data_IF_741298036673
#
_entry.id   IF_741298036673
#
_cell.length_a   1.000
_cell.length_b   1.000
_cell.length_c   1.000
_cell.angle_alpha   90.00
_cell.angle_beta   90.00
_cell.angle_gamma   90.00
#
_symmetry.space_group_name_H-M   'P 1'
#
loop_
_entity.id
_entity.type
_entity.pdbx_description
1 polymer ?
#
# COMPACT_ATOMS: atom_id res chain seq x y z
N UNK A 1 -64.06 21.03 -2.92
CA UNK A 1 -63.35 21.93 -1.51
C UNK A 1 -64.66 21.97 -0.47
N UNK A 2 -63.58 20.97 0.46
CA UNK A 2 -64.45 20.98 1.96
C UNK A 2 -64.03 21.96 2.71
N UNK A 3 -65.30 23.25 2.97
CA UNK A 3 -64.74 23.93 3.97
C UNK A 3 -64.79 23.44 5.65
N UNK A 4 -64.13 22.94 5.92
CA UNK A 4 -63.98 22.74 7.56
C UNK A 4 -64.58 24.05 8.37
N UNK A 5 -66.10 23.76 8.84
CA UNK A 5 -66.33 24.52 9.58
C UNK A 5 -66.30 24.57 11.01
N UNK A 6 -65.30 24.79 11.63
CA UNK A 6 -65.13 24.89 12.78
C UNK A 6 -65.88 25.38 13.77
N UNK A 7 -67.29 25.53 13.83
CA UNK A 7 -68.15 25.94 14.88
C UNK A 7 -68.45 25.70 16.37
N UNK A 8 -67.10 25.27 17.12
CA UNK A 8 -67.06 25.01 18.52
C UNK A 8 -65.73 25.78 19.00
N UNK A 9 -66.06 26.44 20.31
CA UNK A 9 -64.87 26.84 20.69
C UNK A 9 -63.99 25.94 21.18
N UNK A 10 -64.32 24.41 21.57
CA UNK A 10 -63.53 22.84 21.60
C UNK A 10 -62.66 22.41 20.23
N UNK A 11 -63.35 22.80 18.91
CA UNK A 11 -63.01 22.23 17.71
C UNK A 11 -61.73 23.26 17.71
N UNK A 12 -61.76 24.72 18.16
CA UNK A 12 -60.92 25.63 17.88
C UNK A 12 -59.54 25.48 18.75
N UNK A 13 -60.03 24.94 19.83
CA UNK A 13 -58.40 24.57 20.57
C UNK A 13 -57.72 23.64 20.51
N UNK A 14 -58.75 22.09 19.67
CA UNK A 14 -57.88 20.93 19.83
C UNK A 14 -56.84 20.97 18.48
N UNK A 15 -57.55 22.02 17.59
CA UNK A 15 -56.41 22.03 16.00
C UNK A 15 -55.88 23.32 16.09
N UNK A 16 -56.07 24.12 17.35
CA UNK A 16 -54.47 24.80 17.59
C UNK A 16 -53.60 23.83 18.53
N UNK A 17 -53.67 23.15 19.67
CA UNK A 17 -52.70 22.58 20.21
C UNK A 17 -52.50 21.94 19.34
N UNK A 18 -53.06 20.74 18.47
CA UNK A 18 -51.89 19.27 17.50
C UNK A 18 -51.15 20.32 16.50
N UNK A 19 -51.43 21.99 16.45
CA UNK A 19 -50.78 22.60 15.47
C UNK A 19 -49.68 22.67 15.87
N UNK A 20 -49.35 23.33 17.11
CA UNK A 20 -48.28 23.64 17.92
C UNK A 20 -47.62 22.33 18.27
N UNK A 21 -48.13 21.00 18.57
CA UNK A 21 -47.52 19.80 18.74
C UNK A 21 -47.15 19.78 17.65
N UNK A 22 -47.36 19.25 16.17
CA UNK A 22 -46.79 19.12 15.46
C UNK A 22 -45.97 20.30 14.95
N UNK A 23 -45.68 21.43 15.40
CA UNK A 23 -44.85 22.48 15.05
C UNK A 23 -43.57 21.79 15.87
N UNK A 24 -43.46 21.37 17.36
CA UNK A 24 -42.65 20.85 18.33
C UNK A 24 -41.90 19.76 17.59
N UNK A 25 -42.44 19.09 17.29
CA UNK A 25 -42.43 17.88 16.81
C UNK A 25 -41.09 17.89 15.16
N UNK A 26 -41.85 18.97 14.37
CA UNK A 26 -40.73 19.28 13.12
C UNK A 26 -39.47 19.96 13.76
N UNK A 27 -39.75 20.84 14.25
CA UNK A 27 -38.72 21.45 14.93
C UNK A 27 -37.47 20.65 15.84
N UNK A 28 -37.70 19.59 16.57
CA UNK A 28 -37.20 18.59 17.15
C UNK A 28 -36.51 17.68 16.44
N UNK A 29 -37.31 17.06 15.36
CA UNK A 29 -36.40 16.31 13.96
C UNK A 29 -35.78 17.26 13.41
N UNK A 30 -35.70 18.63 12.78
CA UNK A 30 -34.84 19.55 12.11
C UNK A 30 -33.57 18.92 12.83
N UNK A 31 -33.82 19.07 14.32
CA UNK A 31 -32.86 19.57 14.76
C UNK A 31 -31.85 18.77 15.09
N UNK A 32 -32.42 17.17 15.07
CA UNK A 32 -31.98 16.06 15.60
C UNK A 32 -30.99 15.87 13.88
N UNK A 33 -31.96 15.80 13.22
CA UNK A 33 -31.43 15.44 11.71
C UNK A 33 -29.87 16.31 11.60
N UNK A 34 -30.12 17.34 11.69
CA UNK A 34 -28.73 18.57 11.62
C UNK A 34 -27.36 18.27 12.75
N UNK A 35 -28.09 17.79 13.75
CA UNK A 35 -27.07 17.65 14.71
C UNK A 35 -26.26 15.91 14.53
N UNK A 36 -26.93 15.13 14.12
CA UNK A 36 -26.76 13.36 13.59
C UNK A 36 -25.85 13.92 12.54
N UNK A 37 -26.20 14.27 11.40
CA UNK A 37 -25.45 14.72 9.97
C UNK A 37 -23.75 15.40 10.38
N UNK A 38 -24.22 16.99 11.12
CA UNK A 38 -22.67 16.98 11.39
C UNK A 38 -21.95 16.14 12.27
N UNK A 39 -22.57 15.48 13.45
CA UNK A 39 -21.95 14.38 14.10
C UNK A 39 -21.25 13.38 13.31
N UNK A 40 -21.90 12.83 12.06
CA UNK A 40 -21.37 11.88 11.13
C UNK A 40 -20.35 12.47 9.97
N UNK A 41 -20.28 13.32 9.72
CA UNK A 41 -19.37 13.58 8.74
C UNK A 41 -18.05 13.79 9.67
N UNK A 42 -18.27 14.55 10.72
CA UNK A 42 -16.96 14.84 11.94
C UNK A 42 -16.77 13.27 11.79
N UNK A 43 -17.52 12.51 12.28
CA UNK A 43 -16.88 11.01 12.44
C UNK A 43 -16.03 10.11 11.26
N UNK A 44 -16.41 10.54 10.03
CA UNK A 44 -16.56 9.78 9.25
C UNK A 44 -14.38 10.74 8.89
N UNK A 45 -14.46 12.11 8.89
CA UNK A 45 -13.09 12.63 8.84
C UNK A 45 -12.11 12.38 9.36
N UNK A 46 -12.75 12.43 10.73
CA UNK A 46 -11.57 11.65 11.61
C UNK A 46 -11.54 9.98 11.35
N UNK A 47 -12.24 8.93 11.29
CA UNK A 47 -12.36 7.82 10.83
C UNK A 47 -11.28 7.80 9.78
N UNK A 48 -11.44 8.23 8.47
CA UNK A 48 -10.21 8.40 7.11
C UNK A 48 -8.58 8.78 7.42
N UNK A 49 -8.66 9.85 8.32
CA UNK A 49 -7.43 10.43 8.89
C UNK A 49 -6.88 9.41 9.28
N UNK A 50 -7.43 8.70 10.70
CA UNK A 50 -6.80 7.39 11.17
C UNK A 50 -6.28 5.90 10.47
N UNK A 51 -7.33 6.42 9.15
CA UNK A 51 -7.00 5.00 8.46
C UNK A 51 -5.51 5.93 7.25
N UNK A 52 -5.31 6.61 6.77
CA UNK A 52 -4.62 6.88 6.05
C UNK A 52 -3.05 7.18 7.30
N UNK A 53 -3.39 7.98 8.43
CA UNK A 53 -1.94 7.65 9.14
C UNK A 53 -2.07 6.17 9.38
N UNK A 54 -2.30 5.08 9.81
CA UNK A 54 -2.18 3.64 9.96
C UNK A 54 -1.90 3.17 8.53
N UNK A 55 -1.82 3.47 7.50
CA UNK A 55 -1.83 3.26 6.11
C UNK A 55 -0.42 3.41 5.42
N UNK A 56 0.19 5.22 6.34
CA UNK A 56 1.34 5.18 6.20
C UNK A 56 2.21 5.18 7.02
N UNK A 57 2.11 4.54 8.02
CA UNK A 57 3.00 4.14 9.15
C UNK A 57 3.38 2.31 8.98
N UNK A 58 1.93 1.74 8.36
CA UNK A 58 2.43 0.36 7.73
C UNK A 58 3.32 0.37 6.43
N UNK A 59 3.02 1.53 5.56
CA UNK A 59 3.86 1.79 4.24
C UNK A 59 5.13 1.58 4.23
N UNK A 60 5.49 2.39 5.66
CA UNK A 60 7.01 3.07 6.05
C UNK A 60 7.83 2.08 6.90
N UNK A 61 7.06 1.14 7.24
CA UNK A 61 8.02 0.04 8.33
C UNK A 61 7.93 -1.23 7.34
N UNK A 62 7.08 -1.12 6.25
CA UNK A 62 7.41 -1.88 4.88
C UNK A 62 8.63 -1.44 4.17
N UNK A 63 8.90 -0.35 4.12
CA UNK A 63 10.08 -0.01 3.01
C UNK A 63 11.29 0.19 3.86
N UNK A 64 10.57 0.45 5.08
CA UNK A 64 12.08 0.49 6.12
C UNK A 64 12.63 -1.00 6.14
N UNK A 65 12.07 -1.86 6.54
CA UNK A 65 12.31 -3.92 6.41
C UNK A 65 12.42 -3.78 5.38
N UNK A 66 12.25 -3.32 4.14
CA UNK A 66 12.79 -4.01 2.63
C UNK A 66 14.56 -3.33 2.63
N UNK A 67 14.50 -1.70 2.96
CA UNK A 67 15.81 -1.11 2.95
C UNK A 67 16.73 -2.22 3.80
N UNK A 68 16.24 -2.86 5.19
CA UNK A 68 16.84 -3.31 5.87
C UNK A 68 17.57 -4.80 5.46
N UNK A 69 16.49 -5.40 4.55
CA UNK A 69 17.22 -6.47 4.11
C UNK A 69 18.39 -6.18 2.90
N UNK A 70 18.00 -5.09 1.70
CA UNK A 70 18.87 -5.03 1.58
C UNK A 70 20.44 -4.81 1.96
N UNK A 71 20.25 -3.97 2.78
CA UNK A 71 21.51 -4.22 3.63
C UNK A 71 21.94 -5.21 4.00
N UNK A 72 21.38 -6.27 4.68
CA UNK A 72 21.80 -7.11 4.92
C UNK A 72 22.41 -7.95 3.80
N UNK A 73 21.76 -8.25 3.10
CA UNK A 73 22.35 -9.06 1.75
C UNK A 73 23.31 -8.61 1.11
N UNK A 74 23.47 -7.18 1.22
CA UNK A 74 24.61 -6.27 0.46
C UNK A 74 25.95 -6.37 1.49
N UNK A 75 25.63 -6.51 3.08
CA UNK A 75 26.69 -6.40 3.87
C UNK A 75 27.34 -7.62 4.39
N UNK A 76 26.55 -9.28 3.71
CA UNK A 76 26.96 -10.09 3.69
C UNK A 76 28.32 -10.74 3.46
N UNK A 77 29.41 -11.22 4.12
CA UNK A 77 30.56 -10.94 3.39
C UNK A 77 31.47 -11.99 2.64
N UNK A 78 29.68 -13.31 2.30
CA UNK A 78 29.43 -14.10 1.33
C UNK A 78 29.14 -13.35 -0.07
N UNK A 79 28.12 -12.59 0.13
CA UNK A 79 27.65 -12.27 -0.92
C UNK A 79 28.66 -10.83 -1.50
N UNK A 80 29.23 -10.19 -0.87
CA UNK A 80 29.92 -9.41 -1.49
C UNK A 80 31.58 -10.31 -1.81
N UNK A 81 31.98 -11.33 -1.67
CA UNK A 81 32.89 -12.16 -2.38
C UNK A 81 32.73 -12.90 -3.59
N UNK A 82 31.32 -12.92 -3.49
CA UNK A 82 30.50 -13.42 -5.06
C UNK A 82 30.69 -12.32 -6.05
N UNK A 83 30.01 -11.57 -5.35
CA UNK A 83 29.92 -9.98 -6.56
C UNK A 83 31.52 -9.86 -6.87
N UNK A 84 32.40 -9.45 -5.64
CA UNK A 84 34.04 -8.87 -6.10
C UNK A 84 34.11 -10.23 -6.78
N UNK A 85 34.03 -11.39 -7.52
CA UNK A 85 34.49 -12.75 -7.88
C UNK A 85 34.33 -12.12 -9.60
N UNK A 86 35.41 -11.52 -10.50
CA UNK A 86 34.80 -11.55 -11.27
C UNK A 86 34.19 -12.72 -12.52
N UNK A 87 33.31 -12.66 -12.96
CA UNK A 87 32.20 -13.23 -14.08
C UNK A 87 33.17 -13.67 -15.32
N UNK A 88 33.26 -15.15 -15.68
CA UNK A 88 33.70 -15.20 -17.02
C UNK A 88 32.68 -15.41 -18.03
N UNK A 89 31.07 -15.45 -17.47
CA UNK A 89 30.12 -15.80 -18.22
C UNK A 89 30.01 -14.90 -19.38
N UNK A 90 29.58 -15.50 -20.33
CA UNK A 90 29.06 -14.61 -21.91
C UNK A 90 27.52 -14.33 -21.57
N UNK A 91 27.47 -12.93 -21.81
CA UNK A 91 25.87 -12.10 -21.04
C UNK A 91 25.07 -11.47 -20.66
N UNK A 92 24.32 -11.07 -19.80
CA UNK A 92 23.96 -10.31 -18.85
C UNK A 92 23.92 -11.23 -17.19
N UNK A 93 23.48 -12.18 -17.73
CA UNK A 93 23.18 -13.56 -16.47
C UNK A 93 24.57 -13.82 -15.65
N UNK A 94 24.60 -13.48 -14.50
CA UNK A 94 25.34 -14.49 -13.86
C UNK A 94 26.02 -15.53 -14.08
N UNK A 95 27.20 -16.12 -13.79
CA UNK A 95 27.74 -17.69 -14.16
C UNK A 95 27.08 -18.43 -12.85
N UNK A 96 26.51 -19.32 -13.43
CA UNK A 96 26.07 -20.85 -12.91
C UNK A 96 26.83 -20.92 -11.19
N UNK A 97 28.16 -20.71 -11.01
CA UNK A 97 28.60 -20.85 -9.83
C UNK A 97 28.33 -19.48 -8.91
N UNK A 98 28.15 -18.24 -9.01
CA UNK A 98 28.17 -17.36 -8.58
C UNK A 98 26.39 -17.57 -8.54
N UNK A 99 25.46 -17.79 -9.08
CA UNK A 99 24.28 -17.58 -9.26
C UNK A 99 23.94 -18.45 -7.97
N UNK A 100 24.23 -20.19 -7.42
CA UNK A 100 23.88 -20.47 -6.61
C UNK A 100 24.32 -20.31 -5.67
N UNK A 101 25.44 -19.49 -5.37
CA UNK A 101 25.62 -19.27 -4.11
C UNK A 101 24.89 -18.04 -3.42
N UNK A 102 24.48 -17.06 -5.00
CA UNK A 102 23.85 -16.05 -4.27
C UNK A 102 22.10 -16.40 -3.94
N UNK A 103 21.92 -17.68 -4.57
CA UNK A 103 20.42 -18.17 -4.49
C UNK A 103 19.81 -19.13 -2.66
N UNK A 104 21.22 -19.34 -2.68
CA UNK A 104 21.39 -20.11 -1.43
C UNK A 104 21.51 -19.18 -0.10
N UNK A 105 21.76 -17.91 -0.52
CA UNK A 105 21.36 -16.77 0.59
C UNK A 105 20.54 -15.88 0.54
N UNK A 106 19.99 -15.67 -0.68
CA UNK A 106 18.87 -14.69 -1.06
C UNK A 106 17.24 -15.70 -0.84
N UNK A 107 17.02 -17.08 -0.73
CA UNK A 107 16.31 -18.24 -0.45
C UNK A 107 16.03 -18.14 1.00
N UNK A 108 17.06 -17.80 1.95
CA UNK A 108 16.91 -17.41 3.30
C UNK A 108 15.82 -16.19 4.04
N UNK A 109 16.52 -14.98 2.73
CA UNK A 109 15.80 -13.92 3.15
C UNK A 109 14.33 -14.16 2.41
N UNK A 110 14.22 -14.56 1.25
CA UNK A 110 12.96 -14.77 0.47
C UNK A 110 11.60 -15.20 0.90
N UNK A 111 11.81 -16.27 2.12
CA UNK A 111 11.24 -17.51 2.64
C UNK A 111 10.21 -16.73 3.84
N UNK A 112 11.37 -15.65 4.36
CA UNK A 112 10.84 -15.41 5.66
C UNK A 112 9.65 -14.06 5.32
N UNK A 113 10.15 -13.47 4.42
CA UNK A 113 9.34 -12.59 4.06
C UNK A 113 8.39 -12.70 2.82
N UNK A 114 7.04 -12.42 3.63
CA UNK A 114 6.06 -13.26 2.97
C UNK A 114 5.34 -12.42 1.90
N UNK A 115 5.97 -10.99 1.70
CA UNK A 115 5.30 -10.09 0.77
C UNK A 115 6.68 -9.78 -0.20
N UNK A 116 7.25 -10.17 -0.07
CA UNK A 116 8.77 -9.99 -0.70
C UNK A 116 8.72 -10.58 -2.65
N UNK A 117 8.23 -10.08 -3.32
CA UNK A 117 7.97 -10.39 -4.81
C UNK A 117 9.18 -11.07 -5.61
N UNK A 118 10.49 -10.86 -5.09
CA UNK A 118 11.84 -11.07 -5.48
C UNK A 118 12.44 -10.27 -5.17
N UNK A 119 13.72 -11.17 -5.36
CA UNK A 119 15.42 -10.52 -5.67
C UNK A 119 16.20 -9.97 -6.58
N UNK A 120 16.66 -9.04 -6.61
CA UNK A 120 17.10 -8.43 -8.24
C UNK A 120 18.61 -7.84 -7.28
N UNK A 121 19.65 -8.43 -7.75
CA UNK A 121 21.07 -8.49 -7.36
C UNK A 121 21.69 -7.66 -9.03
N UNK A 122 22.05 -6.56 -8.81
CA UNK A 122 23.24 -6.13 -9.82
C UNK A 122 24.56 -6.04 -9.32
N UNK A 123 25.60 -6.73 -10.18
CA UNK A 123 27.30 -6.27 -9.97
C UNK A 123 27.41 -4.89 -10.50
N UNK A 124 28.65 -4.65 -10.60
CA UNK A 124 29.37 -3.53 -11.19
C UNK A 124 29.34 -3.59 -12.48
N UNK A 125 29.75 -5.03 -13.20
CA UNK A 125 30.11 -5.14 -14.71
C UNK A 125 28.63 -5.26 -15.25
N UNK A 126 27.09 -4.85 -14.54
CA UNK A 126 26.14 -4.99 -15.32
C UNK A 126 25.56 -6.58 -15.06
N UNK A 127 26.15 -7.30 -14.77
CA UNK A 127 26.16 -8.71 -14.75
C UNK A 127 24.69 -8.81 -13.51
N UNK A 128 24.10 -9.64 -13.42
CA UNK A 128 22.26 -9.67 -12.54
C UNK A 128 21.97 -10.93 -12.15
N UNK A 129 21.36 -11.14 -10.86
CA UNK A 129 20.84 -12.14 -10.41
C UNK A 129 19.31 -11.95 -9.93
N UNK A 130 18.77 -13.14 -10.03
CA UNK A 130 17.15 -12.88 -9.89
C UNK A 130 16.77 -13.73 -9.28
N UNK A 131 15.83 -13.70 -8.34
CA UNK A 131 14.91 -14.68 -7.57
C UNK A 131 13.78 -14.45 -6.96
N UNK A 132 12.87 -15.21 -7.51
CA UNK A 132 11.41 -15.06 -7.08
C UNK A 132 11.03 -16.72 -6.34
N UNK A 133 10.37 -16.40 -5.49
CA UNK A 133 9.71 -17.56 -4.57
C UNK A 133 8.88 -18.25 -5.56
N UNK A 134 9.23 -20.00 -5.23
CA UNK A 134 8.90 -20.84 -5.96
C UNK A 134 8.76 -20.48 -7.56
N UNK A 135 9.32 -20.18 -8.09
CA UNK A 135 9.54 -19.52 -9.85
C UNK A 135 10.99 -20.15 -10.55
N UNK A 136 11.07 -20.68 -11.46
CA UNK A 136 12.12 -20.91 -11.87
C UNK A 136 11.88 -20.53 -13.47
N UNK A 137 12.81 -19.36 -13.60
CA UNK A 137 12.45 -18.27 -14.35
C UNK A 137 13.79 -18.66 -15.62
N UNK A 138 12.83 -18.60 -16.98
CA UNK A 138 13.89 -19.11 -18.02
C UNK A 138 15.12 -17.91 -18.47
N UNK A 139 16.06 -18.27 -19.74
CA UNK A 139 16.48 -17.38 -19.69
C UNK A 139 16.18 -16.07 -20.78
N UNK A 140 15.27 -16.49 -21.19
CA UNK A 140 14.70 -15.36 -22.43
C UNK A 140 13.45 -14.59 -21.40
N UNK A 141 12.52 -14.68 -19.94
CA UNK A 141 12.10 -14.37 -19.46
C UNK A 141 12.98 -13.38 -18.23
N UNK A 142 14.02 -13.51 -18.20
CA UNK A 142 15.21 -13.14 -17.03
C UNK A 142 15.93 -11.64 -17.87
N UNK A 143 16.13 -12.05 -19.12
CA UNK A 143 16.55 -11.14 -20.50
C UNK A 143 15.12 -10.05 -20.38
N UNK A 144 14.00 -10.17 -20.61
CA UNK A 144 12.98 -9.20 -20.85
C UNK A 144 12.51 -8.54 -19.07
N UNK A 145 12.91 -9.19 -18.11
CA UNK A 145 13.31 -8.62 -17.17
C UNK A 145 14.09 -7.63 -16.54
N UNK A 146 15.29 -7.97 -17.15
CA UNK A 146 16.43 -7.19 -17.17
C UNK A 146 16.54 -5.58 -17.91
N UNK A 147 15.76 -5.77 -19.35
CA UNK A 147 15.68 -4.90 -20.13
C UNK A 147 14.58 -4.00 -19.87
N UNK A 148 13.46 -4.76 -18.93
CA UNK A 148 12.32 -3.67 -18.20
C UNK A 148 13.10 -2.96 -16.95
N UNK A 149 13.57 -3.36 -16.28
CA UNK A 149 14.29 -2.92 -15.28
C UNK A 149 15.28 -1.32 -15.54
N UNK A 150 16.51 -2.17 -16.28
CA UNK A 150 17.64 -1.42 -16.56
C UNK A 150 17.15 0.03 -17.45
N UNK A 151 15.90 -0.36 -17.96
CA UNK A 151 15.01 0.73 -18.40
C UNK A 151 14.34 2.11 -17.40
N UNK A 152 14.50 1.75 -16.20
CA UNK A 152 13.59 2.51 -15.50
C UNK A 152 14.05 3.70 -14.71
N UNK A 153 14.19 4.65 -14.63
CA UNK A 153 14.40 5.66 -14.52
C UNK A 153 15.11 5.57 -13.07
N UNK A 154 14.62 5.00 -11.44
CA UNK A 154 14.86 4.74 -10.53
C UNK A 154 16.60 4.10 -10.51
N UNK A 155 16.74 2.70 -11.60
CA UNK A 155 17.62 1.69 -12.03
C UNK A 155 18.71 3.35 -12.43
N UNK A 156 18.45 3.65 -13.67
CA UNK A 156 19.49 5.16 -14.04
C UNK A 156 19.94 6.06 -12.86
N UNK A 157 18.93 6.46 -12.00
CA UNK A 157 19.28 7.47 -10.42
C UNK A 157 20.30 6.39 -9.59
N UNK A 158 20.10 4.90 -9.55
CA UNK A 158 21.33 4.36 -8.44
C UNK A 158 22.05 3.84 -9.42
N UNK A 159 22.69 4.41 -10.63
CA UNK A 159 23.91 4.10 -11.43
C UNK A 159 24.54 5.41 -11.36
N UNK A 160 23.99 6.53 -11.12
CA UNK A 160 24.15 8.09 -11.12
C UNK A 160 25.43 8.05 -9.44
N UNK A 161 24.50 7.30 -8.80
CA UNK A 161 24.68 7.78 -7.07
C UNK A 161 25.87 6.90 -6.66
N UNK A 162 26.58 6.09 -7.52
CA UNK A 162 27.62 4.68 -7.19
C UNK A 162 29.24 5.13 -7.25
#
# INVERSE_FOLDING_TARGET
MNKFHFRTIRGRMTVSFVAVFLIIIAFMGCSIYIFTGRLLEKKNEQSYIKILDATDEVLNDKVTSYAGVSRMILGDEKVQKILQTKDSGVGRIMEPSRWYGLEAIGSTYIYNLQDLVGIYIFDNDGKFYYQEPGKTSSEAELDADYEKISSADWYHQAEEEV
#
